data_IF_943109073979
#
_entry.id   IF_943109073979
#
_cell.length_a   1.000
_cell.length_b   1.000
_cell.length_c   1.000
_cell.angle_alpha   90.00
_cell.angle_beta   90.00
_cell.angle_gamma   90.00
#
_symmetry.space_group_name_H-M   'P 1'
#
loop_
_entity.id
_entity.type
_entity.pdbx_description
1 polymer ?
#
# COMPACT_ATOMS: atom_id res chain seq x y z
N UNK A 1 -22.06 28.86 26.75
CA UNK A 1 -22.07 27.63 27.26
C UNK A 1 -20.87 27.28 26.14
N UNK A 2 -19.11 27.50 26.67
CA UNK A 2 -17.86 26.92 26.15
C UNK A 2 -18.00 25.11 25.81
N UNK A 3 -17.72 24.58 24.55
CA UNK A 3 -17.69 23.56 24.56
C UNK A 3 -17.00 22.81 24.91
N UNK A 4 -17.39 21.70 26.08
CA UNK A 4 -16.35 20.79 26.78
C UNK A 4 -15.34 20.71 25.99
N UNK A 5 -13.90 20.54 26.55
CA UNK A 5 -12.80 19.56 25.83
C UNK A 5 -12.86 18.65 25.75
N UNK A 6 -13.17 17.74 25.11
CA UNK A 6 -13.08 16.49 25.02
C UNK A 6 -11.94 16.05 25.07
N UNK A 7 -11.89 15.15 26.07
CA UNK A 7 -10.57 14.47 26.52
C UNK A 7 -11.03 13.53 25.61
N UNK A 8 -10.29 13.18 24.66
CA UNK A 8 -10.57 12.28 23.57
C UNK A 8 -9.56 10.70 24.56
N UNK A 9 -10.28 10.23 25.01
CA UNK A 9 -8.94 8.98 25.74
C UNK A 9 -8.70 8.28 24.38
N UNK A 10 -7.63 8.67 23.81
CA UNK A 10 -6.62 7.67 22.66
C UNK A 10 -7.38 6.24 22.50
N UNK A 11 -7.18 5.40 24.13
CA UNK A 11 -7.84 4.07 23.39
C UNK A 11 -9.47 3.69 23.02
N UNK A 12 -10.16 4.84 23.31
CA UNK A 12 -11.38 4.90 22.58
C UNK A 12 -11.28 5.32 21.36
N UNK A 13 -10.68 6.51 20.84
CA UNK A 13 -10.56 6.72 19.65
C UNK A 13 -9.60 5.72 18.55
N UNK A 14 -8.43 5.21 19.02
CA UNK A 14 -8.30 4.13 18.21
C UNK A 14 -8.81 2.72 18.11
N UNK A 15 -10.28 2.67 19.13
CA UNK A 15 -10.99 1.25 18.85
C UNK A 15 -12.23 1.84 18.29
N UNK A 16 -12.23 3.03 18.10
CA UNK A 16 -13.32 3.13 17.44
C UNK A 16 -12.91 3.38 15.97
N UNK A 17 -11.98 3.71 15.62
CA UNK A 17 -11.39 3.73 14.00
C UNK A 17 -11.16 2.59 13.70
N UNK A 18 -10.40 0.81 14.85
CA UNK A 18 -10.92 -0.27 14.51
C UNK A 18 -11.76 -0.65 14.14
N UNK A 19 -13.32 -0.12 14.79
CA UNK A 19 -14.60 -0.57 14.43
C UNK A 19 -15.22 -0.05 13.33
N UNK A 20 -14.56 1.26 12.83
CA UNK A 20 -15.01 1.82 12.01
C UNK A 20 -14.23 0.88 10.58
N UNK A 21 -12.99 0.44 10.58
CA UNK A 21 -12.55 -0.10 9.58
C UNK A 21 -13.09 -1.67 9.33
N UNK A 22 -13.52 -2.43 10.52
CA UNK A 22 -14.37 -3.30 10.87
C UNK A 22 -15.56 -3.70 9.88
N UNK A 23 -16.44 -2.26 10.39
CA UNK A 23 -17.76 -1.83 10.16
C UNK A 23 -18.06 -1.82 8.25
N UNK A 24 -16.64 -0.74 7.76
CA UNK A 24 -16.07 -0.88 6.36
C UNK A 24 -16.09 -2.13 5.60
N UNK A 25 -15.41 -3.17 6.12
CA UNK A 25 -14.40 -4.27 5.60
C UNK A 25 -14.92 -5.17 6.14
N UNK A 26 -16.02 -6.23 5.81
CA UNK A 26 -16.23 -7.44 6.21
C UNK A 26 -15.25 -8.32 6.63
N UNK A 27 -14.46 -8.28 5.52
CA UNK A 27 -13.45 -9.29 4.97
C UNK A 27 -12.14 -9.16 6.59
N UNK A 28 -12.06 -8.36 7.30
CA UNK A 28 -11.66 -8.30 8.53
C UNK A 28 -12.07 -9.04 9.99
N UNK A 29 -13.32 -9.25 9.63
CA UNK A 29 -13.94 -10.35 10.59
C UNK A 29 -13.22 -11.33 10.45
N UNK A 30 -13.51 -12.12 9.27
CA UNK A 30 -13.08 -13.12 8.53
C UNK A 30 -11.67 -13.93 9.38
N UNK A 31 -10.80 -12.94 8.98
CA UNK A 31 -8.94 -12.98 8.92
C UNK A 31 -8.88 -13.05 10.21
N UNK A 32 -9.30 -13.37 11.48
CA UNK A 32 -8.79 -12.90 13.11
C UNK A 32 -8.36 -11.51 13.64
N UNK A 33 -8.93 -10.89 13.31
CA UNK A 33 -8.86 -9.53 13.51
C UNK A 33 -9.47 -8.92 14.78
N UNK A 34 -10.34 -10.16 14.87
CA UNK A 34 -10.87 -10.13 16.55
C UNK A 34 -9.65 -10.20 17.68
N UNK A 35 -8.96 -10.60 17.30
CA UNK A 35 -7.64 -10.33 18.07
C UNK A 35 -7.10 -9.07 18.40
N UNK A 36 -7.13 -8.15 17.92
CA UNK A 36 -6.64 -6.98 17.42
C UNK A 36 -7.96 -6.43 18.39
N UNK A 37 -8.55 -6.75 18.36
CA UNK A 37 -9.62 -6.03 19.08
C UNK A 37 -9.25 -5.94 20.87
N UNK A 38 -8.73 -7.23 21.54
CA UNK A 38 -8.30 -6.93 22.82
C UNK A 38 -6.78 -6.76 23.26
N UNK A 39 -5.96 -6.19 22.29
CA UNK A 39 -5.10 -5.67 22.21
C UNK A 39 -5.21 -3.96 22.48
N UNK A 40 -4.23 -3.52 23.50
CA UNK A 40 -4.12 -2.39 24.01
C UNK A 40 -3.16 -1.71 23.62
N UNK A 41 -3.75 -0.58 22.47
CA UNK A 41 -2.85 0.18 21.32
C UNK A 41 -2.72 1.44 22.11
N UNK A 42 -1.66 1.83 22.03
CA UNK A 42 -1.23 3.22 22.89
C UNK A 42 -0.99 4.29 21.63
N UNK A 43 -0.63 3.75 20.28
CA UNK A 43 -0.25 4.65 19.51
C UNK A 43 -1.12 4.05 18.14
N UNK A 44 -1.70 4.77 17.13
CA UNK A 44 -2.70 4.04 16.11
C UNK A 44 -1.48 3.93 15.14
N UNK A 45 -0.48 4.21 14.76
CA UNK A 45 0.42 3.85 13.73
C UNK A 45 0.99 2.18 13.89
N UNK A 46 1.29 2.08 15.65
CA UNK A 46 1.45 0.61 16.22
C UNK A 46 0.04 -0.08 15.55
N UNK A 47 -1.60 0.33 15.56
CA UNK A 47 -2.34 -0.35 15.33
C UNK A 47 -2.75 -0.91 13.63
N UNK A 48 -2.50 0.42 12.95
CA UNK A 48 -1.99 -0.13 11.60
C UNK A 48 -0.99 -0.72 10.86
N UNK A 49 -0.04 -0.71 12.03
CA UNK A 49 1.08 -1.13 11.34
C UNK A 49 0.70 -2.94 11.80
N UNK A 50 -0.42 -3.43 13.09
CA UNK A 50 -0.77 -4.24 12.77
C UNK A 50 -1.31 -5.24 11.83
N UNK A 51 -2.72 -4.22 11.24
CA UNK A 51 -3.59 -4.24 10.63
C UNK A 51 -3.04 -4.59 8.95
N UNK A 52 -1.68 -3.89 8.99
CA UNK A 52 -1.36 -4.23 7.66
C UNK A 52 -0.15 -5.56 7.50
N UNK A 53 0.32 -5.52 8.88
CA UNK A 53 1.10 -7.14 9.10
C UNK A 53 0.01 -8.28 8.58
N UNK A 54 -0.89 -8.08 9.29
CA UNK A 54 -2.24 -9.34 9.22
C UNK A 54 -2.70 -9.07 7.67
N UNK A 55 -3.21 -8.27 7.17
CA UNK A 55 -3.93 -7.74 6.07
C UNK A 55 -2.74 -8.38 4.85
N UNK A 56 -1.59 -7.74 4.61
CA UNK A 56 -0.49 -8.25 3.41
C UNK A 56 -0.20 -10.12 4.34
N UNK A 57 0.07 -10.35 5.21
CA UNK A 57 0.02 -11.66 5.31
C UNK A 57 -0.78 -12.51 5.14
N UNK A 58 -2.07 -12.52 5.06
CA UNK A 58 -3.51 -12.78 3.96
C UNK A 58 -3.05 -12.87 2.78
N UNK A 59 -2.79 -11.76 2.52
CA UNK A 59 -3.17 -11.51 0.67
C UNK A 59 -1.65 -12.16 0.26
N UNK A 60 -0.67 -12.30 0.77
CA UNK A 60 0.52 -13.27 0.45
C UNK A 60 0.51 -14.74 -0.03
N UNK A 61 -0.53 -15.29 0.77
CA UNK A 61 -1.20 -16.72 0.83
C UNK A 61 -1.89 -16.56 -0.24
N UNK A 62 -2.43 -15.52 -0.95
CA UNK A 62 -3.38 -15.34 -2.61
C UNK A 62 -2.06 -14.99 -3.40
N UNK A 63 -0.96 -14.65 -2.96
CA UNK A 63 -0.15 -13.78 -3.96
C UNK A 63 -0.19 -12.64 -3.96
N UNK A 64 0.66 -11.83 -4.36
CA UNK A 64 0.77 -10.08 -4.73
C UNK A 64 -0.05 -10.38 -6.05
N UNK A 65 -0.81 -9.07 -5.67
CA UNK A 65 -1.75 -8.68 -7.01
C UNK A 65 -1.07 -8.61 -8.20
N UNK A 66 -1.47 -9.07 -9.44
CA UNK A 66 -0.41 -8.47 -10.78
C UNK A 66 -1.34 -8.07 -12.09
N UNK A 67 -0.97 -7.07 -12.33
CA UNK A 67 -1.51 -6.16 -13.41
C UNK A 67 -0.62 -6.33 -14.67
N UNK A 68 -1.42 -6.22 -15.89
CA UNK A 68 -0.63 -6.05 -17.68
C UNK A 68 0.09 -5.06 -17.51
N UNK A 69 1.50 -4.69 -17.39
CA UNK A 69 2.17 -3.61 -17.72
C UNK A 69 2.71 -3.52 -19.27
N UNK A 70 2.47 -2.28 -20.10
CA UNK A 70 3.02 -2.73 -21.49
C UNK A 70 4.35 -2.60 -21.33
N UNK A 71 5.13 -3.46 -21.73
CA UNK A 71 6.95 -3.20 -22.01
C UNK A 71 7.13 -2.92 -23.19
N UNK A 72 8.44 -1.99 -23.44
CA UNK A 72 8.82 -2.18 -25.14
C UNK A 72 10.42 -2.57 -24.60
N UNK A 73 10.91 -3.13 -25.47
CA UNK A 73 12.34 -3.78 -25.41
C UNK A 73 12.63 -4.40 -26.63
N UNK A 74 14.28 -4.44 -26.64
CA UNK A 74 14.50 -5.08 -27.94
C UNK A 74 15.47 -6.52 -27.88
N UNK A 75 14.26 -7.58 -28.39
CA UNK A 75 14.34 -9.04 -27.95
C UNK A 75 14.95 -9.59 -28.87
N UNK A 76 15.73 -11.42 -28.42
CA UNK A 76 15.90 -11.89 -29.96
C UNK A 76 14.64 -12.45 -30.48
N UNK A 77 13.50 -12.82 -30.12
CA UNK A 77 12.50 -13.00 -30.47
C UNK A 77 11.50 -12.66 -30.56
N UNK A 78 10.60 -12.44 -31.26
CA UNK A 78 9.06 -11.13 -31.53
C UNK A 78 8.46 -12.07 -30.29
N UNK A 79 8.01 -10.96 -29.40
CA UNK A 79 6.77 -11.27 -28.52
C UNK A 79 5.92 -9.92 -28.84
N UNK A 80 5.14 -9.87 -28.71
CA UNK A 80 3.81 -9.29 -28.88
C UNK A 80 3.92 -8.09 -30.12
N UNK A 81 4.09 -7.32 -30.30
CA UNK A 81 3.54 -6.00 -31.65
C UNK A 81 5.11 -5.70 -31.91
N UNK A 82 5.81 -5.92 -32.83
CA UNK A 82 6.79 -5.48 -33.79
C UNK A 82 6.84 -3.83 -33.82
N UNK A 83 7.51 -3.05 -33.27
CA UNK A 83 8.13 -2.28 -33.54
C UNK A 83 9.12 -1.60 -34.79
N UNK A 84 8.52 -1.35 -35.86
CA UNK A 84 9.48 -1.73 -37.25
C UNK A 84 10.41 -0.48 -36.98
N UNK A 85 10.57 0.36 -36.39
CA UNK A 85 11.41 1.50 -36.57
C UNK A 85 12.39 1.41 -35.37
N UNK A 86 12.25 0.40 -34.15
CA UNK A 86 12.98 0.35 -33.11
C UNK A 86 13.75 -0.73 -34.07
N UNK A 87 13.31 -1.64 -34.68
CA UNK A 87 14.04 -2.76 -34.93
C UNK A 87 14.64 -2.41 -35.94
N UNK A 88 14.41 -1.54 -37.34
CA UNK A 88 15.62 -0.82 -38.34
C UNK A 88 16.50 -0.16 -37.22
N UNK A 89 16.25 0.38 -36.22
CA UNK A 89 17.75 0.88 -35.93
C UNK A 89 18.40 -0.18 -35.02
N UNK A 90 17.93 -0.77 -34.70
CA UNK A 90 18.94 -1.96 -34.31
C UNK A 90 19.31 -2.61 -35.35
N UNK A 91 18.95 -3.07 -36.44
CA UNK A 91 19.68 -3.63 -37.72
C UNK A 91 20.90 -2.57 -38.42
N UNK A 92 20.84 -1.29 -38.16
CA UNK A 92 21.43 -0.63 -38.23
C UNK A 92 22.80 -0.42 -37.60
N UNK A 93 22.44 -0.43 -36.16
CA UNK A 93 23.43 -0.80 -35.12
C UNK A 93 24.26 -2.11 -35.27
N UNK A 94 23.58 -2.74 -36.03
CA UNK A 94 24.67 -4.47 -36.44
C UNK A 94 24.12 -4.76 -34.87
N UNK A 95 22.94 -4.97 -34.20
CA UNK A 95 22.18 -5.45 -33.28
C UNK A 95 21.09 -6.58 -33.72
N UNK A 96 21.28 -7.82 -33.49
CA UNK A 96 20.44 -9.25 -34.20
C UNK A 96 19.62 -9.00 -33.02
N UNK A 97 18.84 -7.85 -32.98
CA UNK A 97 17.46 -7.87 -32.17
C UNK A 97 16.42 -7.09 -32.44
N UNK A 98 15.06 -7.23 -32.31
CA UNK A 98 14.10 -7.06 -33.00
C UNK A 98 12.78 -6.15 -31.79
N UNK A 99 13.07 -5.10 -31.71
CA UNK A 99 12.20 -3.82 -31.09
C UNK A 99 10.68 -4.43 -30.80
N UNK A 100 9.70 -4.83 -29.76
CA UNK A 100 8.67 -4.81 -29.64
C UNK A 100 7.93 -4.37 -28.19
N UNK A 101 6.53 -4.24 -28.52
CA UNK A 101 5.44 -3.69 -27.33
C UNK A 101 5.04 -4.99 -26.93
N UNK A 102 5.16 -5.31 -25.79
CA UNK A 102 4.23 -6.42 -25.03
C UNK A 102 3.52 -6.03 -23.84
N UNK A 103 3.05 -6.62 -23.87
CA UNK A 103 2.33 -6.99 -22.13
C UNK A 103 2.86 -7.95 -21.44
N UNK A 104 3.45 -7.54 -20.26
CA UNK A 104 3.74 -8.48 -19.17
C UNK A 104 2.97 -8.50 -18.01
N UNK A 105 2.79 -9.49 -17.18
CA UNK A 105 2.18 -9.76 -15.89
C UNK A 105 3.05 -9.14 -14.66
N UNK A 106 2.99 -8.08 -14.57
CA UNK A 106 3.46 -7.59 -12.99
C UNK A 106 3.30 -7.35 -11.85
N UNK A 107 4.00 -7.81 -10.87
CA UNK A 107 3.76 -7.50 -9.29
C UNK A 107 4.40 -5.85 -9.63
N UNK A 108 4.87 -5.11 -10.23
CA UNK A 108 5.45 -4.14 -9.67
C UNK A 108 4.50 -2.90 -10.19
N UNK A 109 2.73 -3.20 -9.55
CA UNK A 109 1.87 -2.11 -9.86
C UNK A 109 1.88 -1.27 -8.65
N UNK A 110 0.84 0.08 -8.76
CA UNK A 110 0.57 0.73 -8.22
C UNK A 110 0.03 0.17 -6.78
N UNK A 111 -0.67 -0.95 -6.36
CA UNK A 111 -1.08 -1.25 -5.00
C UNK A 111 0.04 -1.64 -4.69
N UNK A 112 0.89 -2.78 -5.35
CA UNK A 112 1.73 -3.28 -4.15
C UNK A 112 3.06 -2.14 -4.19
N UNK A 113 3.33 -1.12 -4.77
CA UNK A 113 4.35 0.11 -4.60
C UNK A 113 3.71 0.95 -3.31
N UNK A 114 2.38 1.00 -3.75
CA UNK A 114 2.09 1.72 -2.41
C UNK A 114 1.99 1.05 -0.80
N UNK A 115 1.44 -0.68 -1.27
CA UNK A 115 1.91 -1.36 0.27
C UNK A 115 3.23 -1.16 0.79
N UNK A 116 4.39 -1.36 -0.66
CA UNK A 116 5.88 -1.43 0.16
C UNK A 116 5.91 -0.14 0.33
N UNK A 117 5.73 1.06 0.02
CA UNK A 117 6.32 2.65 0.59
C UNK A 117 5.18 2.66 2.30
N UNK A 118 4.06 2.18 2.71
CA UNK A 118 3.72 2.82 3.45
C UNK A 118 4.52 1.15 4.60
N UNK A 119 4.47 0.40 4.36
CA UNK A 119 5.44 -0.98 4.81
C UNK A 119 6.68 -0.15 5.61
N UNK A 120 7.56 0.97 4.38
CA UNK A 120 8.97 0.58 4.57
C UNK A 120 8.63 2.53 5.37
N UNK A 121 7.46 3.50 5.25
CA UNK A 121 7.16 4.65 6.47
C UNK A 121 7.15 4.24 7.64
N UNK A 122 6.10 3.19 7.98
CA UNK A 122 5.93 2.61 9.40
C UNK A 122 7.38 2.05 9.76
N UNK A 123 7.56 1.40 9.28
CA UNK A 123 9.48 0.75 9.63
C UNK A 123 9.89 1.66 10.29
N UNK A 124 10.39 2.68 9.58
CA UNK A 124 10.98 4.26 10.35
C UNK A 124 10.29 4.87 11.69
N UNK A 125 9.01 4.55 11.21
CA UNK A 125 8.34 5.47 12.25
C UNK A 125 8.37 4.83 13.62
N UNK A 126 8.66 6.25 15.03
CA UNK A 126 9.30 6.01 16.00
C UNK A 126 8.05 4.82 16.84
N UNK A 127 6.94 5.63 16.57
CA UNK A 127 5.48 5.11 17.33
C UNK A 127 5.05 3.14 17.05
N UNK A 128 5.99 2.78 16.50
CA UNK A 128 6.17 1.82 15.68
C UNK A 128 6.56 0.50 16.85
N UNK A 129 5.87 -0.59 17.51
CA UNK A 129 6.89 -1.52 18.47
C UNK A 129 7.71 -2.01 17.72
N UNK A 130 8.74 -2.47 18.13
CA UNK A 130 9.77 -3.49 17.53
C UNK A 130 9.72 -4.69 17.24
N UNK A 131 8.61 -5.71 17.73
CA UNK A 131 8.02 -6.71 17.59
C UNK A 131 7.26 -7.07 16.00
N UNK A 132 6.21 -5.81 16.04
CA UNK A 132 5.98 -5.34 14.41
C UNK A 132 6.85 -4.88 13.62
N UNK A 133 7.65 -4.14 13.79
CA UNK A 133 8.65 -4.09 12.32
C UNK A 133 9.44 -5.54 12.29
N UNK A 134 9.80 -6.23 13.30
CA UNK A 134 10.26 -7.09 12.59
C UNK A 134 9.23 -8.25 11.91
N UNK A 135 8.07 -8.05 12.47
CA UNK A 135 7.07 -8.77 11.17
C UNK A 135 6.95 -7.72 10.04
N UNK A 136 6.82 -6.35 9.74
CA UNK A 136 6.61 -5.52 8.76
C UNK A 136 8.26 -6.02 7.81
N UNK A 137 9.16 -6.37 8.39
CA UNK A 137 10.53 -6.26 7.73
C UNK A 137 10.37 -7.61 7.17
N UNK A 138 10.01 -8.71 7.81
CA UNK A 138 9.87 -9.97 7.33
C UNK A 138 9.25 -9.89 5.90
N UNK A 139 8.19 -9.31 5.89
CA UNK A 139 6.32 -8.96 4.33
C UNK A 139 7.49 -8.22 3.59
N UNK A 140 8.73 -7.56 3.88
CA UNK A 140 9.54 -6.68 3.03
C UNK A 140 10.26 -7.90 1.68
N UNK A 141 10.42 -8.75 2.40
CA UNK A 141 11.17 -9.69 0.90
C UNK A 141 10.10 -10.14 0.16
N UNK A 142 9.18 -10.12 0.53
CA UNK A 142 8.14 -10.76 -0.75
C UNK A 142 7.87 -9.35 -1.94
N UNK A 143 8.20 -8.36 -1.43
CA UNK A 143 8.29 -7.12 -2.36
C UNK A 143 9.48 -6.34 -3.01
N UNK A 144 10.61 -7.76 -2.85
CA UNK A 144 11.70 -7.69 -3.66
C UNK A 144 11.55 -6.73 -5.41
N UNK A 145 10.65 -7.34 -6.49
CA UNK A 145 10.60 -7.09 -7.30
C UNK A 145 9.37 -5.51 -7.37
N UNK A 146 9.42 -5.22 -6.60
CA UNK A 146 8.38 -4.16 -6.49
C UNK A 146 9.39 -2.69 -6.31
N UNK A 147 8.61 -1.80 -6.63
CA UNK A 147 9.37 -0.60 -6.58
C UNK A 147 8.80 0.48 -5.56
N UNK A 148 9.39 1.64 -4.53
CA UNK A 148 8.92 2.33 -3.97
C UNK A 148 8.33 3.29 -4.78
N UNK A 149 7.63 4.40 -4.41
CA UNK A 149 7.18 5.73 -4.97
C UNK A 149 7.20 6.68 -3.52
N UNK A 150 7.24 8.10 -4.45
CA UNK A 150 6.69 9.08 -3.77
C UNK A 150 5.33 9.63 -3.45
N UNK A 151 5.80 9.60 -2.02
CA UNK A 151 4.05 9.34 -1.30
C UNK A 151 3.73 10.76 -1.89
N UNK A 152 3.97 12.21 -2.28
CA UNK A 152 3.45 13.29 -2.79
C UNK A 152 2.49 12.66 -4.44
N UNK A 153 3.34 11.97 -5.09
CA UNK A 153 2.81 11.08 -6.52
C UNK A 153 1.80 10.42 -6.60
N UNK A 154 1.70 9.83 -5.34
CA UNK A 154 0.21 9.16 -5.30
C UNK A 154 -1.13 9.60 -5.37
N UNK A 155 -1.87 9.31 -6.49
CA UNK A 155 -3.31 9.64 -6.86
C UNK A 155 -4.27 8.69 -6.74
N UNK A 156 -4.50 9.25 -5.45
CA UNK A 156 -5.52 8.13 -4.79
C UNK A 156 -7.37 7.78 -5.11
N UNK A 157 -6.99 9.44 -5.92
CA UNK A 157 -8.23 9.29 -6.82
C UNK A 157 -8.37 8.61 -8.10
N UNK A 158 -7.31 7.96 -8.68
CA UNK A 158 -7.45 7.58 -9.85
C UNK A 158 -7.56 5.37 -9.73
N UNK A 159 -7.64 5.53 -8.81
CA UNK A 159 -7.51 3.97 -7.72
C UNK A 159 -8.66 3.28 -7.89
N UNK A 160 -8.80 2.24 -9.27
CA UNK A 160 -10.31 1.09 -9.53
C UNK A 160 -9.58 0.33 -8.69
N UNK A 161 -10.86 -0.70 -8.12
CA UNK A 161 -10.58 -1.74 -7.74
C UNK A 161 -12.06 -2.40 -7.95
N UNK A 162 -11.62 -3.91 -8.51
CA UNK A 162 -12.45 -4.89 -8.76
C UNK A 162 -13.01 -5.53 -8.14
N UNK A 163 -14.36 -6.65 -7.99
CA UNK A 163 -15.25 -7.08 -6.86
C UNK A 163 -14.09 -8.28 -6.12
N UNK A 164 -12.88 -8.33 -6.87
CA UNK A 164 -12.48 -9.58 -6.61
C UNK A 164 -11.14 -9.03 -5.25
N UNK A 165 -10.75 -7.38 -5.63
CA UNK A 165 -9.09 -6.74 -4.81
C UNK A 165 -9.93 -5.99 -3.69
N UNK A 166 -10.89 -6.95 -2.98
CA UNK A 166 -11.59 -6.18 -1.48
C UNK A 166 -10.32 -6.05 -0.48
N UNK A 167 -9.62 -7.01 -0.45
CA UNK A 167 -8.75 -7.27 0.53
C UNK A 167 -7.49 -6.05 0.48
N UNK A 168 -7.25 -5.96 -0.80
CA UNK A 168 -6.77 -4.71 -1.40
C UNK A 168 -7.18 -3.36 -1.30
N UNK A 169 -8.18 -3.40 -2.04
CA UNK A 169 -9.17 -1.94 -0.88
C UNK A 169 -8.87 -2.05 0.15
N UNK A 170 -9.26 -2.78 1.26
CA UNK A 170 -8.84 -2.26 2.45
C UNK A 170 -7.72 -1.94 2.87
N UNK A 171 -6.45 -2.74 2.75
CA UNK A 171 -5.41 -2.14 2.88
C UNK A 171 -4.88 -1.11 1.97
N UNK A 172 -5.35 -0.50 0.97
CA UNK A 172 -5.05 0.57 0.51
C UNK A 172 -5.58 1.78 1.19
N UNK A 173 -6.81 1.84 1.56
CA UNK A 173 -7.70 2.66 2.47
C UNK A 173 -6.38 2.98 4.15
N UNK A 174 -5.70 1.41 4.36
CA UNK A 174 -5.11 1.80 5.66
C UNK A 174 -3.62 2.81 5.25
N UNK A 175 -3.27 2.50 4.03
CA UNK A 175 -2.19 3.00 3.58
C UNK A 175 -2.68 4.45 3.37
N UNK A 176 -3.82 4.98 2.89
CA UNK A 176 -4.15 6.12 2.64
C UNK A 176 -4.16 7.23 3.90
N UNK A 177 -5.08 6.40 4.74
CA UNK A 177 -4.77 6.90 6.37
C UNK A 177 -3.32 7.25 6.78
N UNK A 178 -2.20 6.21 6.86
CA UNK A 178 -0.94 6.50 7.55
C UNK A 178 -0.38 7.28 6.40
N UNK A 179 -0.37 7.59 5.14
CA UNK A 179 0.41 8.20 4.32
C UNK A 179 0.18 10.44 3.80
N UNK A 180 -1.37 9.88 4.05
CA UNK A 180 -1.94 10.68 3.65
C UNK A 180 -2.99 11.69 4.26
N UNK A 181 -3.64 11.02 5.01
CA UNK A 181 -4.89 11.51 6.10
C UNK A 181 -4.02 11.21 7.65
N UNK A 182 -3.06 10.91 8.03
CA UNK A 182 -2.18 11.63 9.18
C UNK A 182 -0.93 12.07 8.78
N UNK A 183 -0.38 12.80 8.38
CA UNK A 183 0.25 13.53 7.69
C UNK A 183 0.13 15.04 8.71
N UNK A 184 -0.41 14.82 9.87
CA UNK A 184 -0.22 15.84 11.29
C UNK A 184 1.21 16.79 10.56
N UNK A 185 0.87 17.49 10.09
CA UNK A 185 1.90 19.06 10.33
C UNK A 185 2.32 19.22 11.62
N UNK A 186 3.09 18.45 12.35
CA UNK A 186 3.77 18.83 13.67
C UNK A 186 4.03 20.27 13.65
N UNK A 187 3.09 21.16 13.08
CA UNK A 187 3.67 22.46 13.66
C UNK A 187 2.86 23.11 15.05
N UNK A 188 3.81 23.06 15.86
CA UNK A 188 3.45 24.19 17.60
C UNK A 188 2.23 23.52 17.99
N UNK A 189 2.31 22.10 18.55
CA UNK A 189 0.76 22.07 19.19
C UNK A 189 -0.66 22.12 18.71
N UNK A 190 -0.54 22.52 18.13
CA UNK A 190 -2.18 22.46 17.21
C UNK A 190 -2.52 21.41 16.04
N UNK A 191 -2.94 20.09 16.55
CA UNK A 191 -3.42 18.86 16.02
C UNK A 191 -4.35 19.23 14.42
N UNK A 192 -4.44 19.84 13.64
CA UNK A 192 -5.45 20.15 12.52
C UNK A 192 -5.86 19.06 11.60
N UNK A 193 -6.31 18.62 12.17
CA UNK A 193 -7.29 17.30 10.86
C UNK A 193 -7.95 18.28 9.46
N UNK A 194 -7.09 17.71 8.45
CA UNK A 194 -7.71 18.12 7.40
C UNK A 194 -9.53 17.80 7.41
N UNK A 195 -10.35 18.33 7.24
CA UNK A 195 -11.45 18.25 6.98
C UNK A 195 -12.26 17.76 5.42
N UNK A 196 -12.65 16.29 5.70
CA UNK A 196 -12.49 15.54 3.91
C UNK A 196 -13.99 16.01 3.98
N UNK A 197 -13.72 17.13 2.99
CA UNK A 197 -15.19 17.74 2.36
C UNK A 197 -14.97 16.73 0.54
#
# INVERSE_FOLDING_TARGET
IEPDKMTIDKGIFIRNIYYMLTYAFQELKQNNYEEIAGEEFDEIHDLFAEILVRGISYQLKQGLHKEYISCHGSLSTLKGKLDINGTINNLMRKQQKIDCEYDELSENNKFNQILKTTVQFLLKHPNVKSDRKASLKRLMLFFSNVEVIDIPTINWTTMRFDRNCKTYQMLLYVCYFILDGMLMTTEKGTYKMRDFS
#
